data_IF_736609823965
#
_entry.id   IF_736609823965
#
_cell.length_a   1.000
_cell.length_b   1.000
_cell.length_c   1.000
_cell.angle_alpha   90.00
_cell.angle_beta   90.00
_cell.angle_gamma   90.00
#
_symmetry.space_group_name_H-M   'P 1'
#
loop_
_entity.id
_entity.type
_entity.pdbx_description
1 polymer ?
#
# COMPACT_ATOMS: atom_id res chain seq x y z
N UNK A 1 10.22 -14.23 -13.91
CA UNK A 1 10.29 -13.94 -12.47
C UNK A 1 11.07 -12.82 -12.56
N UNK A 2 10.55 -12.23 -11.56
CA UNK A 2 11.67 -11.09 -10.92
C UNK A 2 11.78 -11.03 -10.17
N UNK A 3 13.02 -11.98 -9.50
CA UNK A 3 13.81 -11.60 -8.12
C UNK A 3 14.16 -10.91 -8.36
N UNK A 4 13.87 -9.96 -7.07
CA UNK A 4 15.00 -9.03 -6.81
C UNK A 4 16.19 -9.11 -5.43
N UNK A 5 17.24 -9.42 -6.43
CA UNK A 5 18.58 -10.04 -5.59
C UNK A 5 19.34 -8.90 -4.69
N UNK A 6 19.08 -7.77 -5.32
CA UNK A 6 19.51 -6.73 -4.36
C UNK A 6 19.07 -6.32 -2.75
N UNK A 7 19.53 -6.55 -1.81
CA UNK A 7 19.05 -5.79 -0.60
C UNK A 7 18.18 -4.32 -0.86
N UNK A 8 16.95 -4.37 -0.57
CA UNK A 8 17.09 -3.06 -0.59
C UNK A 8 17.09 -2.07 0.76
N UNK A 9 17.28 -0.89 1.03
CA UNK A 9 18.14 -0.02 1.85
C UNK A 9 16.82 -0.21 2.57
N UNK A 10 16.62 -0.37 4.59
CA UNK A 10 15.71 -0.32 5.47
C UNK A 10 16.17 0.61 5.62
N UNK A 11 14.70 1.59 6.29
CA UNK A 11 14.69 2.64 7.22
C UNK A 11 13.30 2.55 8.01
N UNK A 12 12.94 3.78 8.74
CA UNK A 12 11.72 3.37 9.72
C UNK A 12 10.59 3.94 8.39
N UNK A 13 9.86 3.19 8.29
CA UNK A 13 8.50 2.87 7.47
C UNK A 13 7.24 2.86 8.17
N UNK A 14 5.98 3.74 8.04
CA UNK A 14 4.84 3.59 7.90
C UNK A 14 3.93 2.20 8.19
N UNK A 15 4.17 1.48 7.09
CA UNK A 15 3.74 0.51 6.66
C UNK A 15 2.46 -0.02 6.56
N UNK A 16 1.33 0.94 7.12
CA UNK A 16 0.17 1.32 7.17
C UNK A 16 -0.29 2.26 6.53
N UNK A 17 0.54 2.85 5.28
CA UNK A 17 -0.29 4.11 4.54
C UNK A 17 -0.90 4.12 3.51
N UNK A 18 -2.57 4.58 3.62
CA UNK A 18 -3.42 4.42 2.78
C UNK A 18 -4.24 5.90 2.72
N UNK A 19 -5.34 6.11 1.81
CA UNK A 19 -6.39 7.07 1.77
C UNK A 19 -6.54 7.60 3.11
N UNK A 20 -7.29 6.95 4.00
CA UNK A 20 -7.96 7.43 5.04
C UNK A 20 -6.85 7.31 6.32
N UNK A 21 -5.51 7.24 6.15
CA UNK A 21 -4.47 7.69 7.19
C UNK A 21 -3.48 8.93 6.60
N UNK A 22 -4.19 9.69 5.60
CA UNK A 22 -3.84 10.72 4.90
C UNK A 22 -5.03 12.26 4.96
N UNK A 23 -4.19 13.40 6.04
CA UNK A 23 -5.35 13.97 6.36
C UNK A 23 -5.44 15.10 5.12
N UNK A 24 -5.94 15.96 5.05
CA UNK A 24 -6.23 16.93 3.73
C UNK A 24 -7.02 18.27 4.45
N UNK A 25 -5.98 19.26 4.16
CA UNK A 25 -7.05 20.56 4.54
C UNK A 25 -7.13 21.22 2.40
N UNK A 26 -8.33 21.51 2.42
CA UNK A 26 -8.88 21.64 0.58
C UNK A 26 -7.47 20.32 -0.05
N UNK A 27 -6.94 20.98 -0.69
CA UNK A 27 -5.87 20.04 -1.73
C UNK A 27 -4.08 20.04 -1.14
N UNK A 28 -4.43 20.40 0.02
CA UNK A 28 -3.24 20.14 0.81
C UNK A 28 -2.93 19.11 1.65
N UNK A 29 -2.20 18.06 2.04
CA UNK A 29 -1.65 17.11 3.22
C UNK A 29 -1.67 18.07 4.36
N UNK A 30 -2.32 17.96 5.30
CA UNK A 30 -2.16 18.21 6.56
C UNK A 30 -1.81 17.87 7.08
N UNK A 31 -1.70 16.02 7.36
CA UNK A 31 -0.62 15.02 8.49
C UNK A 31 -1.04 13.89 8.01
N UNK A 32 -0.34 12.82 8.70
CA UNK A 32 -0.07 11.68 8.26
C UNK A 32 -0.55 10.87 10.15
N UNK A 33 -1.80 10.46 9.80
CA UNK A 33 -1.72 9.61 11.07
C UNK A 33 -1.94 8.07 11.04
N UNK A 34 -1.75 7.76 12.34
CA UNK A 34 -1.65 5.76 12.30
C UNK A 34 -0.44 5.44 12.19
N UNK A 35 0.20 5.59 13.18
CA UNK A 35 2.18 4.73 12.97
C UNK A 35 1.96 3.45 13.97
N UNK A 36 0.93 3.08 14.12
CA UNK A 36 1.34 1.88 14.85
C UNK A 36 1.42 0.49 14.14
N UNK A 37 1.50 0.65 12.92
CA UNK A 37 2.63 -0.58 11.71
C UNK A 37 4.14 -0.19 12.18
N UNK A 38 4.43 0.90 12.26
CA UNK A 38 5.56 1.45 12.08
C UNK A 38 6.69 0.74 12.16
N UNK A 39 7.56 -0.22 11.60
CA UNK A 39 8.96 -0.68 11.74
C UNK A 39 9.73 -0.35 10.58
N UNK A 40 11.16 -1.03 10.46
CA UNK A 40 12.07 -1.12 9.64
C UNK A 40 11.63 -1.72 8.19
N UNK A 41 11.66 -1.25 7.09
CA UNK A 41 11.16 -1.69 5.95
C UNK A 41 12.07 -0.71 4.92
N UNK A 42 11.39 -1.87 3.50
CA UNK A 42 12.20 -0.72 2.23
C UNK A 42 10.92 0.67 2.03
N UNK A 43 11.62 1.77 1.71
CA UNK A 43 10.08 2.85 0.89
C UNK A 43 9.24 2.33 -0.16
N UNK A 44 10.33 1.15 -0.82
CA UNK A 44 9.33 0.97 -2.07
C UNK A 44 7.81 -0.20 -1.69
N UNK A 45 7.82 -0.56 -0.18
CA UNK A 45 6.55 -0.96 0.32
C UNK A 45 5.37 0.10 0.45
N UNK A 46 5.98 0.96 1.41
CA UNK A 46 5.01 2.34 1.62
C UNK A 46 4.46 2.97 0.40
N UNK A 47 5.62 3.44 -0.33
CA UNK A 47 5.07 3.57 -1.99
C UNK A 47 3.89 2.56 -2.60
N UNK A 48 4.47 1.58 -2.36
CA UNK A 48 2.97 0.95 -3.05
C UNK A 48 2.08 0.39 -2.63
N UNK A 49 1.69 0.42 -1.13
CA UNK A 49 0.74 1.02 -0.28
C UNK A 49 -0.31 2.43 -0.86
N UNK A 50 0.49 3.42 -0.46
CA UNK A 50 0.24 4.52 -0.79
C UNK A 50 -0.37 4.84 -2.06
N UNK A 51 0.20 4.44 -3.16
CA UNK A 51 -0.23 4.30 -4.75
C UNK A 51 -1.39 3.43 -4.79
N UNK A 52 -1.08 2.22 -4.63
CA UNK A 52 -2.37 1.29 -4.77
C UNK A 52 -3.50 1.57 -4.01
N UNK A 53 -3.36 2.46 -2.66
CA UNK A 53 -4.56 3.39 -2.03
C UNK A 53 -5.40 4.71 -2.93
N UNK A 54 -3.89 5.47 -3.10
CA UNK A 54 -4.96 6.69 -3.76
C UNK A 54 -4.95 6.38 -5.45
N UNK A 55 -4.19 6.00 -6.15
CA UNK A 55 -3.85 5.98 -7.83
C UNK A 55 -4.62 4.48 -8.21
N UNK A 56 -4.69 3.69 -7.44
CA UNK A 56 -5.18 2.29 -7.59
C UNK A 56 -4.45 1.69 -8.81
N UNK A 57 -5.12 1.73 -9.99
CA UNK A 57 -4.41 0.95 -11.13
C UNK A 57 -4.06 1.79 -12.69
N UNK A 58 -4.08 3.24 -12.28
CA UNK A 58 -3.56 4.37 -13.28
C UNK A 58 -2.03 4.46 -13.24
N UNK A 59 -1.07 3.61 -14.45
CA UNK A 59 -0.49 3.69 -14.28
C UNK A 59 0.72 4.98 -14.44
N UNK A 60 -0.27 5.62 -15.19
CA UNK A 60 0.26 6.67 -15.79
C UNK A 60 0.30 8.33 -14.55
N UNK A 61 -0.37 7.81 -13.73
CA UNK A 61 -0.43 8.56 -12.69
C UNK A 61 0.30 7.88 -11.58
N UNK A 62 0.53 6.69 -11.73
CA UNK A 62 1.97 5.67 -10.67
C UNK A 62 2.86 6.36 -10.86
N UNK A 63 3.30 5.81 -12.27
CA UNK A 63 4.74 7.25 -13.05
C UNK A 63 5.06 8.36 -12.62
N UNK A 64 4.14 8.96 -12.51
CA UNK A 64 4.28 10.30 -11.84
C UNK A 64 4.38 11.05 -10.49
N UNK A 65 3.45 9.74 -9.86
CA UNK A 65 3.97 10.12 -8.46
C UNK A 65 5.59 9.62 -7.81
N UNK A 66 5.91 8.37 -8.52
CA UNK A 66 6.86 7.73 -8.30
C UNK A 66 8.27 8.89 -8.96
N UNK A 67 8.44 9.52 -9.79
CA UNK A 67 8.79 10.90 -10.21
C UNK A 67 8.83 11.41 -8.99
N UNK A 68 7.87 12.35 -8.62
CA UNK A 68 7.70 13.17 -7.31
C UNK A 68 8.44 13.10 -6.34
N UNK A 69 8.04 11.66 -6.12
CA UNK A 69 8.70 10.84 -4.60
C UNK A 69 10.51 11.04 -4.88
N UNK A 70 11.21 10.49 -5.94
CA UNK A 70 12.28 10.69 -6.48
C UNK A 70 12.69 12.04 -6.54
N UNK A 71 11.80 13.03 -6.89
CA UNK A 71 12.77 14.18 -6.74
C UNK A 71 13.03 14.47 -5.62
N UNK A 72 12.38 14.03 -4.01
CA UNK A 72 12.75 14.22 -2.93
C UNK A 72 13.85 13.24 -2.67
N UNK A 73 13.35 12.44 -2.35
CA UNK A 73 14.67 11.36 -2.17
C UNK A 73 14.25 10.36 -3.32
N UNK A 74 16.25 10.14 -3.83
CA UNK A 74 16.38 8.91 -5.03
C UNK A 74 15.82 7.58 -4.57
N UNK A 75 15.67 7.59 -5.64
CA UNK A 75 15.26 5.60 -5.54
C UNK A 75 16.57 4.84 -6.58
N UNK A 76 16.56 4.03 -6.03
CA UNK A 76 17.61 2.91 -6.87
C UNK A 76 16.65 2.24 -7.86
N UNK A 77 17.19 1.83 -8.53
CA UNK A 77 16.33 0.82 -9.93
C UNK A 77 16.05 -0.11 -9.34
N UNK A 78 16.36 -1.18 -8.26
CA UNK A 78 16.17 -1.76 -7.29
C UNK A 78 14.46 -1.66 -6.27
N UNK A 79 14.86 -0.54 -6.01
CA UNK A 79 13.55 0.06 -5.21
C UNK A 79 12.78 0.38 -6.34
N UNK A 80 12.59 0.92 -7.34
CA UNK A 80 11.59 1.25 -8.34
C UNK A 80 10.99 -0.11 -8.65
N UNK A 81 12.02 -1.20 -9.10
CA UNK A 81 11.35 -2.78 -9.35
C UNK A 81 10.27 -2.90 -8.13
N UNK A 82 10.90 -3.00 -7.00
CA UNK A 82 10.21 -3.71 -5.77
C UNK A 82 9.01 -3.23 -6.03
N UNK A 83 8.93 -1.43 -6.05
CA UNK A 83 7.23 -1.22 -5.76
C UNK A 83 6.27 -1.77 -7.27
N UNK A 84 6.59 -2.13 -7.86
CA UNK A 84 6.07 -3.06 -8.89
C UNK A 84 5.19 -4.48 -8.23
N UNK A 85 5.98 -5.26 -7.50
CA UNK A 85 6.68 -6.45 -6.74
C UNK A 85 5.73 -6.06 -5.76
N UNK A 86 6.29 -5.47 -4.86
CA UNK A 86 5.02 -4.87 -3.15
C UNK A 86 3.67 -4.54 -3.73
N UNK A 87 3.48 -4.00 -4.91
CA UNK A 87 2.12 -3.64 -5.04
C UNK A 87 1.31 -4.99 -5.30
N UNK A 88 1.64 -6.41 -5.83
CA UNK A 88 0.97 -7.06 -6.93
C UNK A 88 1.10 -8.08 -5.11
N UNK A 89 2.15 -7.98 -4.08
CA UNK A 89 1.94 -8.67 -3.60
C UNK A 89 0.75 -8.23 -2.28
N UNK A 90 0.54 -6.71 -2.12
CA UNK A 90 -0.11 -6.33 -1.59
C UNK A 90 -1.55 -6.64 -2.05
N UNK A 91 -2.13 -6.65 -2.94
CA UNK A 91 -3.45 -7.02 -3.48
C UNK A 91 -3.58 -8.27 -3.23
N UNK A 92 -2.52 -9.08 -3.22
CA UNK A 92 -2.69 -10.56 -2.91
C UNK A 92 -3.25 -10.84 -0.62
N UNK A 93 -2.50 -9.98 -0.27
CA UNK A 93 -2.31 -9.73 1.49
C UNK A 93 -3.62 -9.30 1.83
N UNK A 94 -3.41 -8.35 1.29
CA UNK A 94 -4.98 -7.25 2.13
C UNK A 94 -6.05 -7.74 2.11
N UNK A 95 -6.25 -8.71 0.95
CA UNK A 95 -7.83 -9.66 1.11
C UNK A 95 -7.68 -10.87 1.94
N UNK A 96 -6.60 -10.90 2.11
CA UNK A 96 -5.91 -12.55 2.82
C UNK A 96 -6.13 -12.13 4.31
N UNK A 97 -5.54 -11.00 5.02
CA UNK A 97 -6.04 -9.96 6.20
C UNK A 97 -7.03 -10.10 6.71
N UNK A 98 -8.22 -9.92 6.11
CA UNK A 98 -9.60 -9.92 6.78
C UNK A 98 -9.94 -11.01 6.77
N UNK A 99 -9.46 -12.27 5.32
CA UNK A 99 -9.97 -13.69 5.94
C UNK A 99 -9.15 -14.20 7.46
N UNK A 100 -7.89 -13.86 7.18
CA UNK A 100 -7.44 -14.00 9.08
C UNK A 100 -8.22 -13.66 10.19
N UNK A 101 -8.52 -12.11 10.05
CA UNK A 101 -9.39 -11.59 10.70
C UNK A 101 -11.00 -12.31 11.24
N UNK A 102 -11.40 -12.20 10.03
CA UNK A 102 -13.16 -12.69 10.17
C UNK A 102 -13.14 -14.05 10.29
N UNK A 103 -12.47 -14.71 9.63
CA UNK A 103 -12.88 -16.50 10.04
C UNK A 103 -12.08 -17.40 10.80
N UNK A 104 -10.58 -16.57 10.70
CA UNK A 104 -9.36 -17.54 11.72
C UNK A 104 -9.57 -17.09 12.78
N UNK A 105 -9.89 -15.97 13.02
CA UNK A 105 -9.80 -15.03 14.55
C UNK A 105 -10.99 -14.79 15.16
N UNK A 106 -12.12 -15.02 13.98
CA UNK A 106 -13.44 -15.01 15.07
C UNK A 106 -13.84 -13.28 15.25
N UNK A 107 -13.15 -12.34 14.65
CA UNK A 107 -13.04 -11.17 15.18
C UNK A 107 -14.35 -10.58 14.86
N UNK A 108 -15.28 -9.88 16.09
CA UNK A 108 -16.31 -9.45 15.43
C UNK A 108 -16.16 -7.80 15.06
N UNK A 109 -16.59 -7.03 14.24
CA UNK A 109 -16.54 -5.58 13.68
C UNK A 109 -18.34 -4.95 14.05
N UNK A 110 -18.20 -3.60 14.68
CA UNK A 110 -19.33 -3.12 14.84
C UNK A 110 -20.26 -2.67 13.38
N UNK A 111 -19.68 -2.37 12.22
CA UNK A 111 -20.53 -2.41 10.88
C UNK A 111 -20.00 -3.70 9.92
N UNK A 112 -20.74 -4.26 9.97
CA UNK A 112 -20.01 -5.58 8.92
C UNK A 112 -20.44 -5.06 7.39
N UNK A 113 -21.18 -4.16 7.12
CA UNK A 113 -21.13 -3.74 6.02
C UNK A 113 -19.79 -3.00 5.42
N UNK A 114 -19.45 -2.86 6.34
CA UNK A 114 -17.96 -1.72 5.96
C UNK A 114 -16.55 -3.08 5.74
N UNK A 115 -17.24 -3.88 6.22
CA UNK A 115 -15.83 -5.01 6.42
C UNK A 115 -16.45 -5.90 4.82
N UNK A 116 -17.75 -6.04 4.57
CA UNK A 116 -17.94 -6.99 2.96
C UNK A 116 -17.31 -5.56 2.18
N UNK A 117 -18.12 -4.78 2.43
CA UNK A 117 -17.12 -3.36 1.35
C UNK A 117 -15.83 -3.55 1.20
N UNK A 118 -15.01 -3.04 2.33
CA UNK A 118 -13.73 -3.31 2.20
C UNK A 118 -12.87 -4.57 1.41
N UNK A 119 -13.74 -5.99 1.73
CA UNK A 119 -13.35 -7.17 0.94
C UNK A 119 -13.50 -7.02 -0.38
N UNK A 120 -14.66 -6.52 -0.63
CA UNK A 120 -14.90 -6.57 -2.02
C UNK A 120 -14.12 -5.64 -2.81
N UNK A 121 -14.01 -4.36 -2.18
CA UNK A 121 -12.80 -3.54 -2.69
C UNK A 121 -11.68 -4.12 -3.14
N UNK A 122 -10.69 -5.05 -1.92
CA UNK A 122 -9.58 -5.96 -2.25
C UNK A 122 -10.24 -7.06 -3.42
N UNK A 123 -10.98 -7.46 -3.25
CA UNK A 123 -11.71 -8.74 -4.15
C UNK A 123 -11.13 -8.24 -5.52
N UNK A 124 -12.33 -7.15 -6.30
CA UNK A 124 -11.93 -5.93 -7.34
C UNK A 124 -10.61 -5.59 -7.70
N UNK A 125 -9.22 -5.27 -7.04
CA UNK A 125 -7.85 -5.45 -7.21
C UNK A 125 -7.30 -6.43 -7.89
N UNK A 126 -8.11 -7.62 -6.46
CA UNK A 126 -7.10 -8.88 -6.97
C UNK A 126 -7.58 -9.73 -8.71
N UNK A 127 -9.14 -9.47 -9.17
CA UNK A 127 -9.53 -9.93 -10.38
C UNK A 127 -8.97 -9.14 -11.23
N UNK A 128 -8.86 -7.80 -11.14
CA UNK A 128 -8.12 -6.93 -12.23
C UNK A 128 -6.68 -7.38 -12.71
N UNK A 129 -6.17 -7.74 -11.49
CA UNK A 129 -4.71 -8.62 -11.71
C UNK A 129 -4.38 -9.52 -12.51
N UNK A 130 -5.37 -10.50 -12.77
CA UNK A 130 -5.15 -12.23 -12.78
C UNK A 130 -5.29 -12.01 -14.53
#
# INVERSE_FOLDING_TARGET
>A
RATIDTPLPMQPCIRDIWHDHVLFVGERVAGIVDFGAMRLDSVAGDLARLLGSFVRDDRIRWSRAIEWYDAVRRLSDAERQAISVFDAANRLLSGFSWLDWVYFQNRTFEHDDAVLARVDKHLGRLQAAL
#
